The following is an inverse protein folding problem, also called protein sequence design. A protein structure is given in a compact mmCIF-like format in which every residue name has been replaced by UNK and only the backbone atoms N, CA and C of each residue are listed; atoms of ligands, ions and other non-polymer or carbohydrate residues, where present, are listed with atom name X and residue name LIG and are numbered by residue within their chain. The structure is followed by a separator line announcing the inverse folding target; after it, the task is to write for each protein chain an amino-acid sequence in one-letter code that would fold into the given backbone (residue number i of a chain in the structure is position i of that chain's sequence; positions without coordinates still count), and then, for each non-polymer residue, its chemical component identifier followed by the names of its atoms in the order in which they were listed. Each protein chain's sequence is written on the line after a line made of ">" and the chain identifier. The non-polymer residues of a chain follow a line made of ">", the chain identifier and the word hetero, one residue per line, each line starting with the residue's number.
data_IF_031544348921
#
_entry.id   IF_031544348921
#
_cell.length_a   1.000
_cell.length_b   1.000
_cell.length_c   1.000
_cell.angle_alpha   90.00
_cell.angle_beta   90.00
_cell.angle_gamma   90.00
#
_symmetry.space_group_name_H-M   'P 1'
#
loop_
_entity.id
_entity.type
_entity.pdbx_description
1 polymer ?
#
# COMPACT_ATOMS: atom_id res chain seq x y z
N UNK A 1 -18.88 13.61 -15.17
CA UNK A 1 -18.69 11.95 -15.35
C UNK A 1 -17.97 11.24 -14.56
N UNK A 2 -17.76 10.01 -14.46
CA UNK A 2 -17.10 9.33 -13.27
C UNK A 2 -16.34 7.93 -13.74
N UNK A 3 -15.76 8.38 -15.34
CA UNK A 3 -15.29 7.00 -15.58
C UNK A 3 -13.93 7.55 -16.04
N UNK A 4 -12.67 7.14 -15.49
CA UNK A 4 -11.49 7.64 -15.53
C UNK A 4 -10.45 6.18 -15.91
N UNK A 5 -9.78 6.35 -17.13
CA UNK A 5 -8.83 5.36 -17.33
C UNK A 5 -7.68 5.71 -16.74
N UNK A 6 -6.11 5.66 -16.14
CA UNK A 6 -5.22 6.00 -15.42
C UNK A 6 -4.24 4.98 -15.76
N UNK A 7 -3.35 5.95 -16.17
CA UNK A 7 -1.90 5.20 -15.43
C UNK A 7 -1.33 4.89 -14.20
N UNK A 8 -2.16 4.02 -13.27
CA UNK A 8 -1.72 3.62 -12.22
C UNK A 8 -0.31 4.10 -11.74
N UNK A 9 0.86 3.37 -11.97
CA UNK A 9 2.31 3.97 -11.68
C UNK A 9 2.36 5.31 -11.79
N UNK A 10 1.55 6.35 -12.30
CA UNK A 10 2.11 7.95 -12.90
C UNK A 10 0.96 8.53 -11.60
N UNK A 11 0.65 7.82 -11.06
CA UNK A 11 -0.51 8.80 -9.82
C UNK A 11 0.59 9.45 -8.91
N UNK A 12 1.32 8.57 -8.52
CA UNK A 12 2.16 8.75 -7.38
C UNK A 12 3.40 8.93 -7.72
N UNK A 13 4.49 9.80 -7.52
CA UNK A 13 5.94 9.45 -7.41
C UNK A 13 6.89 8.99 -6.39
N UNK A 14 7.81 8.18 -6.77
CA UNK A 14 8.93 8.26 -5.42
C UNK A 14 9.99 9.43 -5.59
N UNK A 15 9.89 10.01 -5.06
CA UNK A 15 10.42 11.64 -4.47
C UNK A 15 11.29 11.20 -3.53
N UNK A 16 12.18 12.17 -3.17
CA UNK A 16 13.40 11.97 -1.81
C UNK A 16 12.76 11.95 -0.42
N UNK A 17 12.81 11.01 -0.03
CA UNK A 17 12.47 11.16 1.42
C UNK A 17 11.01 11.32 1.75
N UNK A 18 10.22 10.82 0.24
CA UNK A 18 8.35 11.03 0.79
C UNK A 18 8.31 9.87 0.55
N UNK A 19 7.26 10.18 1.30
CA UNK A 19 5.59 8.98 1.33
C UNK A 19 4.56 9.88 0.07
N UNK A 20 3.97 9.24 -0.71
CA UNK A 20 2.89 9.89 -1.49
C UNK A 20 2.32 8.66 -1.26
N UNK A 21 1.12 9.28 -1.14
CA UNK A 21 -0.21 8.57 -1.14
C UNK A 21 -1.44 9.40 -1.49
N UNK A 22 -1.97 8.66 -2.58
CA UNK A 22 -3.75 8.91 -2.80
C UNK A 22 -4.66 8.14 -2.72
N UNK A 23 -6.03 8.99 -2.43
CA UNK A 23 -6.94 8.09 -2.06
C UNK A 23 -7.71 7.85 -3.04
N UNK A 24 -8.29 7.08 -3.92
CA UNK A 24 -9.11 6.92 -5.36
C UNK A 24 -10.20 6.50 -5.71
N UNK A 25 -10.81 5.97 -4.07
CA UNK A 25 -12.03 5.70 -3.89
C UNK A 25 -11.74 5.57 -2.53
N UNK A 26 -13.02 6.44 -1.94
CA UNK A 26 -13.55 6.31 -0.45
C UNK A 26 -14.70 6.44 -0.16
N UNK A 27 -15.60 5.50 0.61
CA UNK A 27 -17.16 5.17 1.06
C UNK A 27 -16.88 4.90 2.81
N UNK A 28 -17.21 5.43 4.06
CA UNK A 28 -16.62 5.55 5.45
C UNK A 28 -15.62 4.87 5.50
N UNK A 29 -15.52 3.48 6.05
CA UNK A 29 -14.32 3.30 6.53
C UNK A 29 -13.63 2.42 5.26
N UNK A 30 -14.45 2.21 4.23
CA UNK A 30 -13.61 1.76 3.21
C UNK A 30 -12.87 2.43 2.27
N UNK A 31 -11.74 2.02 1.74
CA UNK A 31 -11.00 3.05 0.76
C UNK A 31 -10.06 2.92 -0.14
N UNK A 32 -9.60 3.17 -1.52
CA UNK A 32 -9.02 2.27 -2.26
C UNK A 32 -7.87 3.39 -2.40
N UNK A 33 -6.45 2.84 -1.48
CA UNK A 33 -5.27 4.34 -1.90
C UNK A 33 -4.60 3.64 -2.78
N UNK A 34 -3.58 4.77 -3.35
CA UNK A 34 -1.96 4.34 -4.03
C UNK A 34 -1.24 4.75 -3.19
N UNK A 35 0.22 3.68 -3.29
CA UNK A 35 1.03 4.85 -2.36
C UNK A 35 2.12 4.62 -2.70
N UNK A 36 3.31 5.70 -2.73
CA UNK A 36 4.60 5.26 -3.44
C UNK A 36 5.50 5.48 -2.31
N UNK A 37 6.42 4.91 -2.02
CA UNK A 37 7.15 4.17 -0.81
C UNK A 37 8.78 4.37 -1.17
N UNK A 38 9.36 5.28 -0.96
CA UNK A 38 11.17 5.09 -1.19
C UNK A 38 11.79 4.35 -0.77
N UNK A 39 12.57 3.62 -0.98
CA UNK A 39 13.54 2.76 -0.46
C UNK A 39 13.90 3.03 0.68
N UNK A 40 14.04 2.27 1.48
CA UNK A 40 14.79 2.44 3.17
C UNK A 40 12.95 3.37 4.24
N UNK A 41 11.78 3.74 3.12
CA UNK A 41 11.05 4.10 3.94
C UNK A 41 9.83 3.17 4.87
N UNK A 42 9.80 3.74 5.95
CA UNK A 42 8.74 2.70 6.47
C UNK A 42 7.32 3.74 6.88
N UNK A 43 6.09 2.79 6.71
CA UNK A 43 5.06 3.07 7.14
C UNK A 43 4.54 2.72 8.29
N UNK A 44 4.57 3.05 9.76
CA UNK A 44 5.02 2.39 11.04
C UNK A 44 3.66 2.08 11.17
N UNK A 45 3.80 1.21 12.48
CA UNK A 45 2.73 0.37 12.78
C UNK A 45 1.24 1.14 13.25
N UNK A 46 0.62 0.05 12.78
CA UNK A 46 -0.86 0.95 12.43
C UNK A 46 -2.54 -0.45 12.11
N UNK A 47 -3.39 -0.63 12.23
CA UNK A 47 -4.37 -1.52 12.14
C UNK A 47 -5.28 -0.82 11.05
N UNK A 48 -6.07 -2.02 10.87
CA UNK A 48 -7.32 -1.36 9.61
C UNK A 48 -8.26 -1.75 10.68
N UNK A 49 -9.66 -1.69 10.47
CA UNK A 49 -11.19 -1.77 11.20
C UNK A 49 -11.65 -2.75 10.64
N UNK A 50 -11.56 -2.67 8.70
CA UNK A 50 -11.42 -3.57 7.67
C UNK A 50 -10.62 -4.28 7.26
N UNK A 51 -10.64 -5.19 6.59
CA UNK A 51 -10.19 -5.91 5.91
C UNK A 51 -9.60 -5.49 4.64
N UNK A 52 -8.07 -6.25 4.62
CA UNK A 52 -6.96 -5.33 3.79
C UNK A 52 -6.24 -5.96 2.33
N UNK A 53 -6.60 -5.46 1.15
CA UNK A 53 -5.60 -5.74 0.99
C UNK A 53 -4.37 -5.25 -0.20
N UNK A 54 -3.44 -5.71 0.03
CA UNK A 54 -2.29 -4.55 -1.01
C UNK A 54 -1.49 -5.50 -2.05
N UNK A 55 -1.47 -4.45 -2.79
CA UNK A 55 -1.28 -4.78 -4.46
C UNK A 55 0.10 -4.40 -4.92
N UNK A 56 1.23 -5.02 -5.15
CA UNK A 56 2.28 -4.36 -5.30
C UNK A 56 2.43 -3.85 -7.05
N UNK A 57 2.36 -2.60 -7.07
CA UNK A 57 2.38 -2.69 -8.93
C UNK A 57 3.75 -2.61 -9.56
N UNK A 58 4.87 -1.98 -8.31
CA UNK A 58 6.36 -1.58 -8.36
C UNK A 58 7.06 -2.16 -7.34
N UNK A 59 8.31 -2.51 -7.91
CA UNK A 59 9.41 -2.38 -6.56
C UNK A 59 8.93 -3.61 -5.78
N UNK A 60 9.28 -3.61 -4.50
CA UNK A 60 9.30 -5.09 -3.22
C UNK A 60 9.52 -3.92 -2.01
N UNK A 61 8.42 -4.74 -1.37
CA UNK A 61 7.72 -4.05 0.39
C UNK A 61 8.18 -5.33 1.22
N UNK A 62 7.84 -4.76 2.37
CA UNK A 62 7.74 -5.86 2.99
C UNK A 62 7.21 -5.76 4.02
N UNK A 63 5.84 -6.37 4.45
CA UNK A 63 5.04 -6.37 5.42
C UNK A 63 4.96 -7.09 6.98
N UNK A 64 4.96 -6.13 7.67
CA UNK A 64 5.38 -6.74 8.90
C UNK A 64 4.38 -7.05 9.65
N UNK A 65 3.88 -8.21 10.36
CA UNK A 65 2.84 -8.54 11.91
C UNK A 65 3.40 -8.85 13.20
N UNK A 66 2.70 -9.41 13.97
CA UNK A 66 3.08 -9.03 15.15
C UNK A 66 4.34 -10.50 15.17
N UNK A 67 4.02 -11.78 14.59
CA UNK A 67 4.46 -13.18 14.55
C UNK A 67 5.22 -13.29 12.98
N UNK A 68 5.12 -12.46 12.14
CA UNK A 68 4.90 -12.88 11.02
C UNK A 68 5.27 -11.93 9.75
N UNK A 69 6.39 -11.87 8.88
CA UNK A 69 6.80 -10.74 8.30
C UNK A 69 6.87 -11.86 6.14
N UNK A 70 6.23 -10.68 5.35
CA UNK A 70 6.02 -11.15 4.21
C UNK A 70 6.70 -10.22 3.42
N UNK A 71 7.68 -10.88 2.10
CA UNK A 71 8.09 -9.88 1.11
C UNK A 71 6.80 -9.85 -0.27
N UNK A 72 6.59 -8.57 -0.84
CA UNK A 72 5.96 -8.76 -1.58
C UNK A 72 6.71 -7.87 -2.90
N UNK A 73 6.62 -8.44 -3.95
CA UNK A 73 7.37 -7.99 -5.40
C UNK A 73 6.22 -7.82 -6.52
N UNK A 74 6.65 -6.88 -7.57
CA UNK A 74 5.73 -6.34 -8.41
C UNK A 74 4.51 -7.30 -9.01
N UNK A 75 3.61 -7.50 -8.51
CA UNK A 75 2.17 -8.53 -8.91
C UNK A 75 1.77 -8.86 -8.19
N UNK A 76 1.85 -9.12 -6.84
CA UNK A 76 2.38 -9.97 -5.77
C UNK A 76 0.59 -9.19 -4.31
N UNK A 77 0.27 -9.96 -4.60
CA UNK A 77 -0.90 -9.58 -3.52
C UNK A 77 -1.17 -10.77 -2.25
N UNK A 78 -1.31 -9.52 -1.23
CA UNK A 78 -1.55 -10.23 0.67
C UNK A 78 -2.89 -9.47 1.22
N UNK A 79 -4.02 -10.64 1.28
CA UNK A 79 -4.69 -9.83 2.27
C UNK A 79 -4.66 -10.46 3.36
N UNK A 80 -5.36 -9.56 3.79
CA UNK A 80 -4.87 -9.92 5.71
C UNK A 80 -6.75 -9.23 6.24
N UNK A 81 -6.85 -10.13 7.83
CA UNK A 81 -8.22 -9.39 8.27
C UNK A 81 -8.00 -8.46 9.12
N UNK A 82 -9.16 -7.92 8.98
CA UNK A 82 -8.93 -6.53 10.38
C UNK A 82 -8.86 -6.72 11.83
N UNK A 83 -8.13 -6.05 12.21
CA UNK A 83 -7.58 -5.56 13.62
C UNK A 83 -6.18 -6.28 13.93
N UNK A 84 -5.58 -6.98 12.44
CA UNK A 84 -3.83 -7.05 12.39
C UNK A 84 -3.03 -5.71 12.66
N UNK A 85 -2.45 -5.33 13.46
CA UNK A 85 -1.15 -4.26 13.62
C UNK A 85 -0.07 -4.72 12.49
N UNK A 86 0.13 -3.79 11.69
CA UNK A 86 1.31 -4.12 10.91
C UNK A 86 2.12 -2.84 10.32
N UNK A 87 2.98 -3.11 9.90
CA UNK A 87 4.03 -2.39 9.33
C UNK A 87 4.46 -2.15 8.14
N UNK A 88 4.84 -1.40 7.15
CA UNK A 88 5.18 -1.44 5.75
C UNK A 88 6.57 -1.34 5.87
N UNK A 89 7.79 -1.84 5.18
CA UNK A 89 9.09 -0.97 4.84
C UNK A 89 9.02 -1.51 3.35
N UNK A 90 9.76 -0.44 2.65
CA UNK A 90 10.04 -0.46 1.20
C UNK A 90 11.27 -0.79 0.85
N UNK A 91 11.68 -2.07 0.57
CA UNK A 91 12.81 -2.74 0.22
C UNK A 91 13.86 -2.21 -1.12
N UNK A 92 12.58 -1.63 -1.91
CA UNK A 92 13.36 -0.58 -3.13
C UNK A 92 12.09 0.33 -3.47
N UNK A 93 12.52 1.24 -4.09
CA UNK A 93 11.00 2.24 -4.27
C UNK A 93 10.40 1.78 -4.85
N UNK A 94 9.06 1.71 -4.41
CA UNK A 94 8.16 0.99 -4.43
C UNK A 94 7.01 1.86 -4.91
N UNK A 95 5.87 0.86 -5.30
CA UNK A 95 4.44 1.86 -5.23
C UNK A 95 3.26 0.43 -5.33
N UNK A 96 2.35 0.71 -4.19
CA UNK A 96 1.27 -0.46 -3.98
C UNK A 96 -0.05 0.02 -4.27
N UNK A 97 -1.35 -0.56 -4.23
CA UNK A 97 -2.52 -0.61 -4.16
C UNK A 97 -2.57 -0.68 -2.51
N UNK A 98 -3.05 0.23 -1.83
CA UNK A 98 -3.76 -0.43 -0.41
C UNK A 98 -5.42 -0.73 -0.42
N UNK A 99 -6.12 -1.13 -0.44
CA UNK A 99 -7.57 -1.88 -0.51
C UNK A 99 -8.06 -2.18 0.81
N UNK A 100 -8.80 -1.00 1.84
CA UNK A 100 -9.93 -1.33 2.74
C UNK A 100 -11.00 -1.70 2.35
N UNK A 101 -11.59 -2.91 2.59
CA UNK A 101 -12.89 -2.99 2.48
C UNK A 101 -13.97 -3.75 3.76
#
# INVERSE_FOLDING_TARGET
>A
MFYNVLKAKKLVNNDENKIEKKILLQDKESCFDIIALEKNEIIGEHSSAVDTAVYVLDGKIEIHFEAEKYVLEKGELLMFKKDHQHKVLALKDSKFFLIKV
#
